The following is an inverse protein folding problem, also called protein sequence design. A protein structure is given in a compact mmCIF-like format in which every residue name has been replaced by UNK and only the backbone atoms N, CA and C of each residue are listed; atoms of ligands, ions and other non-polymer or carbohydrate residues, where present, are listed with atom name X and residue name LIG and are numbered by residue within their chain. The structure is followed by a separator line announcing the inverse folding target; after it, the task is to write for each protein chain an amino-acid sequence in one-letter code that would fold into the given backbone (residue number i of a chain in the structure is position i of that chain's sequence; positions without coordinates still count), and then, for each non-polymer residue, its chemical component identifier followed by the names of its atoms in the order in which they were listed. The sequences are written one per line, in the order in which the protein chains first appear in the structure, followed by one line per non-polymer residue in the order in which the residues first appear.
data_IF_782336244561
#
_entry.id   IF_782336244561
#
_cell.length_a   1.000
_cell.length_b   1.000
_cell.length_c   1.000
_cell.angle_alpha   90.00
_cell.angle_beta   90.00
_cell.angle_gamma   90.00
#
_symmetry.space_group_name_H-M   'P 1'
#
loop_
_entity.id
_entity.type
_entity.pdbx_description
1 polymer ?
#
# COMPACT_ATOMS: atom_id res chain seq x y z
N UNK A 1 4.34 6.61 14.50
CA UNK A 1 5.01 5.32 15.43
C UNK A 1 5.55 3.73 14.46
N UNK A 2 6.31 3.20 15.00
CA UNK A 2 6.71 2.21 14.32
C UNK A 2 6.67 1.47 15.03
N UNK A 3 6.48 -0.49 14.95
CA UNK A 3 6.50 -1.29 15.49
C UNK A 3 7.17 -2.50 14.40
N UNK A 4 8.41 -2.19 13.83
CA UNK A 4 8.60 -3.53 12.96
C UNK A 4 8.80 -5.11 13.30
N UNK A 5 8.38 -5.06 14.57
CA UNK A 5 8.53 -6.53 14.55
C UNK A 5 6.99 -7.40 13.85
N UNK A 6 5.78 -6.56 13.52
CA UNK A 6 4.77 -7.09 13.63
C UNK A 6 4.63 -8.08 12.38
N UNK A 7 5.09 -7.73 11.48
CA UNK A 7 5.40 -9.12 10.26
C UNK A 7 6.18 -10.24 10.50
N UNK A 8 7.61 -10.33 11.20
CA UNK A 8 8.39 -11.23 12.39
C UNK A 8 7.78 -11.88 12.92
N UNK A 9 6.73 -11.48 13.96
CA UNK A 9 6.09 -12.20 14.75
C UNK A 9 5.07 -12.90 14.27
N UNK A 10 4.12 -12.21 12.97
CA UNK A 10 3.07 -13.03 12.18
C UNK A 10 3.46 -14.44 12.05
N UNK A 11 4.66 -14.04 10.90
CA UNK A 11 5.58 -15.38 10.04
C UNK A 11 5.87 -16.28 11.06
N UNK A 12 5.90 -15.82 12.55
CA UNK A 12 6.74 -16.81 13.82
C UNK A 12 5.34 -17.49 14.08
N UNK A 13 4.98 -16.98 14.48
CA UNK A 13 3.47 -17.35 15.67
C UNK A 13 2.96 -18.42 14.56
N UNK A 14 2.57 -18.36 13.53
CA UNK A 14 1.68 -19.57 12.99
C UNK A 14 0.23 -19.14 12.63
N UNK A 15 -0.09 -18.91 14.12
CA UNK A 15 -1.27 -18.56 14.36
C UNK A 15 -2.11 -17.97 13.89
N UNK A 16 -1.54 -16.61 12.63
CA UNK A 16 -2.44 -15.56 11.79
C UNK A 16 -2.77 -14.27 12.66
N UNK A 17 -3.54 -14.01 12.71
CA UNK A 17 -3.80 -12.34 13.64
C UNK A 17 -4.99 -12.91 14.70
N UNK A 18 -4.27 -13.00 15.55
CA UNK A 18 -4.47 -13.75 16.88
C UNK A 18 -5.26 -12.60 17.91
N UNK A 19 -5.72 -13.20 19.26
CA UNK A 19 -5.93 -11.86 20.24
C UNK A 19 -4.73 -10.82 20.39
N UNK A 20 -3.41 -11.63 20.42
CA UNK A 20 -2.30 -11.06 20.90
C UNK A 20 -1.79 -9.38 19.83
N UNK A 21 -2.11 -10.05 18.56
CA UNK A 21 -1.58 -9.11 17.40
C UNK A 21 -2.99 -8.00 17.50
N UNK A 22 -4.27 -8.59 17.70
CA UNK A 22 -5.11 -7.13 17.72
C UNK A 22 -4.87 -6.30 18.97
N UNK A 23 -4.28 -6.58 20.61
CA UNK A 23 -4.33 -6.51 21.39
C UNK A 23 -3.17 -4.67 21.31
N UNK A 24 -2.29 -5.38 20.69
CA UNK A 24 -1.27 -4.70 19.59
C UNK A 24 -1.28 -3.70 19.36
N UNK A 25 -2.16 -3.97 17.76
CA UNK A 25 -2.94 -2.90 17.13
C UNK A 25 -3.62 -1.51 17.74
N UNK A 26 -4.59 -2.55 18.58
CA UNK A 26 -4.86 -1.83 19.53
C UNK A 26 -4.37 -0.49 20.46
N UNK A 27 -3.78 -1.12 21.50
CA UNK A 27 -2.83 -0.07 22.32
C UNK A 27 -1.50 1.18 20.93
N UNK A 28 -1.49 0.79 20.13
CA UNK A 28 -0.48 1.70 19.64
C UNK A 28 -1.41 2.71 18.76
N UNK A 29 -2.88 1.95 18.32
CA UNK A 29 -3.72 3.03 17.81
C UNK A 29 -4.07 3.95 19.14
N UNK A 30 -4.72 3.28 20.49
CA UNK A 30 -4.88 4.15 21.15
C UNK A 30 -3.80 5.41 21.84
N UNK A 31 -2.35 4.91 22.14
CA UNK A 31 -0.97 5.96 21.66
C UNK A 31 -1.72 7.10 20.54
N UNK A 32 -1.59 6.84 19.34
CA UNK A 32 -1.65 8.17 19.00
C UNK A 32 -2.98 8.65 18.85
N UNK A 33 -3.79 8.39 19.23
CA UNK A 33 -5.23 8.90 19.80
C UNK A 33 -5.14 10.11 21.24
N UNK A 34 -4.43 9.38 21.94
CA UNK A 34 -4.10 9.53 23.40
C UNK A 34 -3.30 11.19 23.26
N UNK A 35 -2.00 11.27 21.99
CA UNK A 35 -1.17 12.21 21.74
C UNK A 35 -1.83 12.92 20.90
N UNK A 36 -3.39 13.37 20.58
CA UNK A 36 -3.80 14.14 19.62
C UNK A 36 -3.81 14.10 18.17
N UNK A 37 -3.79 12.54 17.87
CA UNK A 37 -3.50 12.37 16.37
C UNK A 37 -5.32 12.48 15.78
N UNK A 38 -5.21 12.97 14.71
CA UNK A 38 -6.72 13.43 14.21
C UNK A 38 -7.40 12.66 13.05
N UNK A 39 -6.46 11.60 12.72
CA UNK A 39 -6.38 10.76 11.80
C UNK A 39 -5.35 9.42 11.66
N UNK A 40 -5.17 8.08 11.31
CA UNK A 40 -4.38 6.97 11.35
C UNK A 40 -4.32 6.41 10.14
N UNK A 41 -3.27 6.38 9.80
CA UNK A 41 -2.82 5.91 8.57
C UNK A 41 -1.88 4.62 8.29
N UNK A 42 -2.59 3.28 9.03
CA UNK A 42 -1.47 1.90 8.33
C UNK A 42 -0.79 1.71 6.90
N UNK A 43 0.06 1.72 7.07
CA UNK A 43 1.71 1.13 5.72
C UNK A 43 1.73 -0.22 5.37
N UNK A 44 0.99 -1.24 6.42
CA UNK A 44 0.98 -2.08 5.79
C UNK A 44 -0.35 -3.30 5.96
N UNK A 45 -0.17 -3.86 4.80
CA UNK A 45 -2.04 -4.20 4.55
C UNK A 45 -1.84 -5.99 5.17
N UNK A 46 -0.91 -6.25 5.25
CA UNK A 46 -0.98 -7.66 6.14
C UNK A 46 -1.96 -7.76 7.37
N UNK A 47 -2.32 -6.63 8.01
CA UNK A 47 -2.99 -6.31 9.05
C UNK A 47 -4.22 -6.19 8.86
N UNK A 48 -5.43 -6.42 7.61
CA UNK A 48 -6.52 -6.15 7.53
C UNK A 48 -7.64 -5.89 8.78
N UNK A 49 -7.70 -7.42 9.62
CA UNK A 49 -8.50 -7.40 10.45
C UNK A 49 -8.23 -6.41 11.69
N UNK A 50 -7.07 -6.44 12.37
CA UNK A 50 -6.80 -5.63 13.44
C UNK A 50 -6.87 -4.10 12.86
N UNK A 51 -7.05 -3.77 11.72
CA UNK A 51 -6.61 -2.20 11.14
C UNK A 51 -8.26 -1.82 11.18
N UNK A 52 -8.98 -2.54 10.85
CA UNK A 52 -10.81 -2.55 10.93
C UNK A 52 -11.15 -3.06 12.23
N UNK A 53 -10.61 -3.32 12.91
CA UNK A 53 -10.97 -3.44 14.50
C UNK A 53 -10.60 -2.25 15.14
N UNK A 54 -9.29 -1.57 14.68
CA UNK A 54 -8.93 -0.14 15.18
C UNK A 54 -10.41 1.09 14.67
N UNK A 55 -10.77 1.02 13.60
CA UNK A 55 -11.00 1.78 12.71
C UNK A 55 -12.68 1.66 13.74
N UNK A 56 -12.96 0.68 13.80
CA UNK A 56 -14.54 0.19 14.75
C UNK A 56 -14.35 1.10 16.46
N UNK A 57 -13.01 0.34 17.06
CA UNK A 57 -12.92 1.48 18.32
C UNK A 57 -12.88 3.03 17.87
N UNK A 58 -12.18 3.19 17.12
CA UNK A 58 -12.20 4.78 16.85
C UNK A 58 -13.67 5.51 15.77
N UNK A 59 -14.34 5.29 16.17
CA UNK A 59 -16.10 5.10 15.36
C UNK A 59 -15.89 7.45 15.40
N UNK A 60 -15.53 7.82 14.29
CA UNK A 60 -15.44 9.08 14.15
C UNK A 60 -14.05 9.83 14.13
N UNK A 61 -12.63 8.84 14.09
CA UNK A 61 -11.65 8.96 13.47
C UNK A 61 -11.30 8.39 12.26
N UNK A 62 -10.83 9.16 11.20
CA UNK A 62 -10.45 8.74 9.73
C UNK A 62 -9.34 7.65 10.54
N UNK A 63 -9.42 6.70 10.23
CA UNK A 63 -8.53 5.08 10.03
C UNK A 63 -9.06 4.77 8.73
N UNK A 64 -7.15 4.74 7.73
CA UNK A 64 -6.99 3.84 6.84
C UNK A 64 -6.39 2.79 6.41
N UNK A 65 -6.41 2.00 5.80
CA UNK A 65 -5.46 0.66 5.17
C UNK A 65 -4.73 1.51 4.19
N UNK A 66 -3.53 1.02 4.27
CA UNK A 66 -2.19 1.57 3.37
C UNK A 66 -2.80 2.11 1.75
N UNK A 67 -4.10 1.07 1.33
CA UNK A 67 -4.05 0.76 -0.25
C UNK A 67 -5.84 1.35 -1.02
N UNK A 68 -6.60 1.70 0.51
CA UNK A 68 -8.14 1.50 -0.34
C UNK A 68 -8.13 2.73 -1.02
N UNK A 69 -7.19 3.90 -0.56
CA UNK A 69 -7.60 5.11 -0.88
C UNK A 69 -6.60 4.76 -2.75
N UNK A 70 -5.53 4.56 -2.79
CA UNK A 70 -5.18 4.29 -4.29
C UNK A 70 -6.15 3.36 -4.99
N UNK A 71 -6.66 2.43 -3.99
CA UNK A 71 -8.05 1.47 -4.97
C UNK A 71 -8.79 2.53 -5.79
N UNK A 72 -9.20 3.34 -5.03
CA UNK A 72 -10.56 4.28 -5.04
C UNK A 72 -9.87 5.24 -5.95
N UNK A 73 -8.97 5.68 -6.18
CA UNK A 73 -7.79 6.68 -7.46
C UNK A 73 -8.04 6.27 -8.70
N UNK A 74 -7.74 4.92 -8.35
CA UNK A 74 -7.56 3.61 -9.30
C UNK A 74 -8.95 3.59 -10.61
N UNK A 75 -9.92 3.33 -9.91
CA UNK A 75 -10.80 3.23 -9.74
C UNK A 75 -11.59 4.20 -10.67
N UNK A 76 -11.79 5.85 -9.80
CA UNK A 76 -12.10 7.06 -10.36
C UNK A 76 -11.69 7.41 -11.50
N UNK A 77 -9.83 7.47 -11.75
CA UNK A 77 -9.24 7.53 -12.78
C UNK A 77 -9.99 6.57 -14.09
N UNK A 78 -9.98 5.48 -13.81
CA UNK A 78 -10.39 4.49 -14.84
C UNK A 78 -9.41 4.14 -15.80
N UNK A 79 -9.66 3.14 -17.03
CA UNK A 79 -8.48 3.00 -17.69
C UNK A 79 -7.97 1.61 -17.57
N UNK A 80 -7.03 0.97 -18.52
CA UNK A 80 -6.34 -0.04 -17.38
C UNK A 80 -5.00 0.17 -16.72
N UNK A 81 -5.10 -0.25 -15.41
CA UNK A 81 -4.38 -0.10 -14.17
C UNK A 81 -3.78 -1.11 -14.39
N UNK A 82 -2.01 -0.91 -13.96
CA UNK A 82 -0.92 -1.55 -13.98
C UNK A 82 -0.99 -1.67 -12.90
N UNK A 83 -0.75 -2.62 -12.34
CA UNK A 83 -0.72 -2.96 -10.71
C UNK A 83 0.81 -3.39 -10.74
N UNK A 84 1.92 -2.57 -9.79
CA UNK A 84 3.13 -3.18 -9.22
C UNK A 84 3.78 -3.51 -7.83
N UNK A 85 3.73 -4.61 -7.28
CA UNK A 85 4.38 -5.23 -6.36
C UNK A 85 5.71 -5.59 -6.30
N UNK A 86 6.45 -5.12 -5.30
CA UNK A 86 8.14 -5.97 -5.40
C UNK A 86 7.67 -7.37 -4.42
N UNK A 87 6.69 -7.42 -3.63
CA UNK A 87 6.70 -8.62 -2.77
C UNK A 87 5.32 -9.24 -3.63
N UNK A 88 5.43 -10.74 -3.94
CA UNK A 88 4.60 -11.35 -4.30
C UNK A 88 3.08 -11.84 -3.62
N UNK A 89 3.16 -11.59 -2.34
CA UNK A 89 1.78 -12.16 -1.76
C UNK A 89 0.89 -11.02 -2.06
N UNK A 90 1.34 -9.64 -2.38
CA UNK A 90 0.59 -8.26 -2.17
C UNK A 90 -0.08 -8.35 -3.88
N UNK A 91 0.49 -9.04 -4.62
CA UNK A 91 -0.25 -9.47 -6.29
C UNK A 91 -1.24 -10.53 -6.07
N UNK A 92 -1.71 -11.49 -5.10
CA UNK A 92 -2.27 -12.21 -4.73
C UNK A 92 -3.74 -11.63 -3.66
N UNK A 93 -3.48 -10.66 -3.14
CA UNK A 93 -4.31 -10.46 -2.33
C UNK A 93 -4.49 -9.32 -2.22
N UNK A 94 -4.14 -8.34 -2.88
CA UNK A 94 -4.56 -6.89 -3.83
C UNK A 94 -5.86 -6.72 -4.97
N UNK A 95 -5.72 -7.63 -5.62
CA UNK A 95 -6.29 -7.75 -6.64
C UNK A 95 -7.59 -7.31 -6.54
N UNK A 96 -7.77 -8.39 -5.07
CA UNK A 96 -9.71 -8.17 -4.84
C UNK A 96 -10.38 -7.22 -4.39
N UNK A 97 -9.13 -6.40 -3.65
CA UNK A 97 -9.45 -4.90 -2.80
C UNK A 97 -10.39 -4.20 -4.14
N UNK A 98 -9.98 -4.18 -5.33
CA UNK A 98 -9.81 -3.80 -6.56
C UNK A 98 -11.96 -3.69 -7.03
N UNK A 99 -12.46 -2.37 -7.63
CA UNK A 99 -13.79 -3.26 -8.27
C UNK A 99 -13.71 -3.80 -9.16
N UNK A 100 -14.52 -4.41 -9.86
CA UNK A 100 -14.97 -5.83 -10.67
C UNK A 100 -14.62 -4.78 -12.36
N UNK A 101 -15.13 -3.45 -11.81
CA UNK A 101 -15.24 -2.66 -13.40
C UNK A 101 -13.78 -2.10 -13.40
N UNK A 102 -12.72 -2.09 -12.76
CA UNK A 102 -11.31 -2.27 -13.01
C UNK A 102 -10.57 -2.94 -13.69
N UNK A 103 -10.06 -2.74 -15.27
CA UNK A 103 -9.42 -3.57 -15.46
C UNK A 103 -7.79 -3.66 -14.91
N UNK A 104 -7.27 -4.58 -14.17
CA UNK A 104 -6.41 -4.85 -13.69
C UNK A 104 -5.24 -5.74 -14.31
N UNK A 105 -3.94 -5.03 -14.38
CA UNK A 105 -2.74 -6.10 -14.94
C UNK A 105 -1.73 -6.30 -13.57
N UNK A 106 -1.55 -7.11 -13.40
CA UNK A 106 -0.38 -6.97 -12.31
C UNK A 106 0.95 -7.32 -12.90
N UNK A 107 1.73 -6.85 -12.31
CA UNK A 107 3.51 -7.28 -12.66
C UNK A 107 4.44 -7.41 -11.28
N UNK A 108 5.16 -7.84 -11.43
CA UNK A 108 6.15 -8.47 -10.14
C UNK A 108 7.22 -7.30 -10.23
N UNK A 109 7.29 -6.39 -9.69
CA UNK A 109 9.03 -6.09 -9.52
C UNK A 109 10.30 -6.86 -9.18
N UNK A 110 10.38 -7.88 -10.17
CA UNK A 110 11.62 -9.27 -9.80
C UNK A 110 12.61 -8.27 -9.44
N UNK A 111 13.02 -8.99 -7.74
CA UNK A 111 14.25 -8.30 -7.50
C UNK A 111 14.24 -7.27 -6.54
N UNK A 112 13.51 -6.44 -6.54
CA UNK A 112 13.24 -5.03 -6.12
C UNK A 112 13.45 -5.12 -4.29
N UNK A 113 12.52 -5.93 -3.94
CA UNK A 113 12.39 -6.15 -2.75
C UNK A 113 14.12 -6.57 -1.87
N UNK A 114 14.22 -8.08 -2.88
CA UNK A 114 16.11 -7.67 -2.37
C UNK A 114 17.00 -6.98 -2.25
N UNK A 115 16.91 -5.87 -3.19
CA UNK A 115 17.46 -4.79 -3.41
C UNK A 115 17.49 -3.75 -2.18
N UNK A 116 16.15 -3.53 -1.81
CA UNK A 116 15.44 -2.91 -0.75
C UNK A 116 16.46 -3.74 0.72
N UNK A 117 16.70 -4.49 0.88
CA UNK A 117 17.30 -5.88 1.72
C UNK A 117 18.47 -5.46 1.98
N UNK A 118 19.03 -4.89 1.06
CA UNK A 118 20.73 -5.02 0.89
C UNK A 118 21.00 -3.15 1.11
N UNK A 119 20.12 -2.31 1.27
CA UNK A 119 20.14 -1.10 1.07
C UNK A 119 20.12 -0.26 -0.45
N UNK A 120 19.95 -1.18 -1.34
CA UNK A 120 20.23 -0.45 -2.81
C UNK A 120 18.72 -0.31 -2.97
N UNK A 121 18.32 0.93 -3.11
CA UNK A 121 16.84 1.77 -3.20
C UNK A 121 17.07 2.18 -4.49
N UNK A 122 18.29 2.77 -5.26
CA UNK A 122 18.34 2.46 -6.96
C UNK A 122 18.48 1.09 -7.84
N UNK A 123 18.69 0.12 -7.42
CA UNK A 123 18.52 -0.93 -8.28
C UNK A 123 16.94 -1.24 -7.59
N UNK A 124 16.17 -1.39 -6.93
CA UNK A 124 14.77 -1.11 -6.39
C UNK A 124 14.06 -0.48 -7.08
N UNK A 125 14.21 0.84 -7.53
CA UNK A 125 13.62 1.89 -8.38
C UNK A 125 13.53 1.19 -9.94
N UNK A 126 14.92 1.33 -10.35
CA UNK A 126 15.03 0.47 -11.55
C UNK A 126 14.47 -0.64 -12.01
N UNK A 127 14.50 -1.44 -11.14
CA UNK A 127 13.08 -2.27 -11.22
C UNK A 127 11.95 -2.42 -11.54
N UNK A 128 11.31 -1.07 -10.34
CA UNK A 128 10.22 -0.96 -10.31
C UNK A 128 9.72 -0.37 -11.86
N UNK A 129 10.59 0.73 -12.53
CA UNK A 129 10.63 1.34 -14.10
C UNK A 129 10.29 -0.01 -15.05
N UNK A 130 11.06 -0.62 -14.70
CA UNK A 130 11.13 -1.76 -15.62
C UNK A 130 9.53 -2.64 -15.45
N UNK A 131 8.82 -2.95 -14.63
CA UNK A 131 8.05 -3.96 -14.37
C UNK A 131 6.58 -2.48 -15.05
N UNK A 132 7.20 -1.25 -14.54
CA UNK A 132 5.85 -0.33 -15.22
C UNK A 132 6.00 -0.11 -17.14
N UNK A 133 7.15 -0.13 -17.44
CA UNK A 133 7.75 -0.13 -18.76
C UNK A 133 6.89 -1.47 -19.25
N UNK A 134 7.07 -2.47 -18.90
CA UNK A 134 6.46 -3.82 -19.34
C UNK A 134 4.76 -3.49 -19.46
N UNK A 135 4.29 -3.41 -18.18
CA UNK A 135 2.87 -3.01 -18.32
C UNK A 135 1.88 -2.00 -19.00
N UNK A 136 2.98 -0.78 -19.29
CA UNK A 136 2.37 0.24 -20.10
C UNK A 136 2.75 -0.50 -22.06
N UNK A 137 4.01 -1.32 -22.18
CA UNK A 137 3.76 -2.03 -23.18
C UNK A 137 2.21 -2.88 -23.89
N UNK A 138 2.34 -3.22 -22.77
CA UNK A 138 0.68 -4.29 -22.57
C UNK A 138 -0.81 -3.16 -22.93
N UNK A 139 -0.26 -2.22 -22.81
CA UNK A 139 -1.85 -1.07 -22.73
C UNK A 139 -2.36 -0.97 -21.27
N UNK A 140 -1.72 -0.77 -20.72
CA UNK A 140 -1.87 -0.14 -19.19
C UNK A 140 -1.81 1.32 -19.59
N UNK A 141 -2.69 2.23 -18.97
CA UNK A 141 -2.95 3.53 -19.55
C UNK A 141 -2.70 4.31 -17.60
N UNK A 142 -2.39 3.77 -16.39
CA UNK A 142 -2.44 4.11 -15.42
C UNK A 142 -1.73 3.52 -14.17
N UNK A 143 -0.45 3.70 -13.94
CA UNK A 143 0.74 3.07 -13.02
C UNK A 143 0.13 2.73 -12.05
N UNK A 144 -0.29 1.70 -10.89
CA UNK A 144 -0.15 1.67 -9.45
C UNK A 144 0.72 1.31 -8.85
N UNK A 145 1.58 2.02 -7.36
CA UNK A 145 2.83 1.28 -7.06
C UNK A 145 1.88 0.58 -5.59
N UNK A 146 2.17 -0.57 -5.46
CA UNK A 146 1.54 -0.79 -4.53
C UNK A 146 1.79 -1.07 -3.01
N UNK A 147 3.69 -0.86 -3.05
CA UNK A 147 3.47 -0.75 -1.92
C UNK A 147 4.41 0.58 -1.58
N UNK A 148 4.29 1.62 -0.03
CA UNK A 148 5.25 2.40 0.29
C UNK A 148 6.22 2.82 0.39
N UNK A 149 7.03 1.61 0.11
CA UNK A 149 8.45 1.58 -0.49
C UNK A 149 8.62 1.86 -2.13
N UNK A 150 7.73 1.82 -2.92
CA UNK A 150 7.72 1.89 -4.23
C UNK A 150 7.33 3.67 -4.52
N UNK A 151 6.93 3.98 -3.81
CA UNK A 151 6.19 5.89 -3.89
C UNK A 151 7.65 6.58 -4.25
N UNK A 152 8.87 6.33 -3.79
CA UNK A 152 10.29 7.00 -4.62
C UNK A 152 10.75 6.66 -5.53
N UNK A 153 10.01 5.66 -6.53
CA UNK A 153 10.01 5.39 -7.83
C UNK A 153 9.36 6.31 -8.88
N UNK A 154 8.26 7.25 -8.38
CA UNK A 154 6.88 7.09 -8.53
C UNK A 154 7.45 8.67 -9.94
N UNK A 155 8.26 9.24 -9.44
CA UNK A 155 8.92 9.91 -10.39
C UNK A 155 9.81 9.63 -11.76
N UNK A 156 10.18 8.82 -11.28
CA UNK A 156 11.15 7.74 -12.64
C UNK A 156 10.19 7.25 -13.37
N UNK A 157 9.15 6.48 -12.57
CA UNK A 157 7.61 6.09 -13.52
C UNK A 157 7.28 7.09 -14.32
N UNK A 158 6.64 8.00 -13.69
CA UNK A 158 6.20 9.41 -14.70
C UNK A 158 7.77 9.93 -15.30
N UNK A 159 8.81 9.77 -15.76
CA UNK A 159 9.85 10.65 -16.50
C UNK A 159 9.73 8.86 -17.58
N UNK A 160 9.44 8.10 -17.44
CA UNK A 160 10.27 6.90 -18.20
C UNK A 160 8.48 6.58 -19.33
N UNK A 161 7.43 6.79 -19.27
CA UNK A 161 6.18 6.54 -19.30
C UNK A 161 5.65 8.01 -19.91
N UNK A 162 5.16 9.00 -18.98
CA UNK A 162 4.12 9.98 -19.20
C UNK A 162 2.82 9.02 -18.76
N UNK A 163 2.91 8.60 -18.33
CA UNK A 163 1.14 8.22 -17.75
C UNK A 163 1.00 8.88 -16.10
N UNK A 164 -0.22 8.54 -15.90
CA UNK A 164 -0.55 8.94 -14.59
C UNK A 164 0.01 7.83 -13.31
N UNK A 165 0.51 8.13 -12.35
CA UNK A 165 0.98 7.13 -11.91
C UNK A 165 0.71 7.47 -10.30
N UNK A 166 -0.38 6.49 -9.90
CA UNK A 166 -1.00 6.43 -8.16
C UNK A 166 0.42 5.79 -7.23
N UNK A 167 0.63 6.34 -5.79
CA UNK A 167 1.23 5.67 -5.60
C UNK A 167 0.06 5.38 -3.40
N UNK A 168 0.47 4.06 -3.13
CA UNK A 168 -0.32 4.34 -1.61
C UNK A 168 -0.22 5.32 -1.11
N UNK A 169 0.95 6.04 -0.35
CA UNK A 169 1.23 7.09 0.18
C UNK A 169 0.74 8.53 -0.13
N UNK A 170 0.66 8.62 -1.34
CA UNK A 170 0.00 10.27 -1.68
C UNK A 170 -1.28 9.99 -2.06
N UNK A 171 -2.24 9.13 -2.29
CA UNK A 171 -3.31 8.40 -2.47
C UNK A 171 -3.95 8.23 -0.71
N UNK A 172 -3.13 8.04 0.06
CA UNK A 172 -3.66 7.78 1.38
C UNK A 172 -3.92 9.14 2.09
N UNK A 173 -2.28 9.97 1.69
CA UNK A 173 -2.81 11.48 2.38
C UNK A 173 -3.44 12.35 1.92
N UNK A 174 -3.94 12.29 0.46
CA UNK A 174 -4.93 13.15 -0.33
C UNK A 174 -6.22 12.87 0.39
N UNK A 175 -6.63 11.69 0.52
CA UNK A 175 -7.81 10.65 1.11
C UNK A 175 -7.73 11.51 2.96
N UNK A 176 -6.93 11.08 3.30
CA UNK A 176 -6.83 11.69 4.65
C UNK A 176 -7.31 13.27 5.29
N UNK A 177 -6.46 14.30 4.64
CA UNK A 177 -6.62 15.44 4.26
C UNK A 177 -8.11 15.49 4.10
N UNK A 178 -8.21 15.15 2.88
CA UNK A 178 -10.33 15.98 2.54
C UNK A 178 -11.15 15.22 3.72
N UNK A 179 -10.77 14.16 4.30
CA UNK A 179 -11.89 13.88 5.66
C UNK A 179 -11.34 14.74 6.72
N UNK A 180 -10.45 15.22 7.15
CA UNK A 180 -9.69 16.38 7.86
C UNK A 180 -10.11 17.98 7.87
N UNK A 181 -10.73 18.36 6.21
CA UNK A 181 -11.21 19.53 6.11
C UNK A 181 -12.93 19.37 6.11
#
# INVERSE_FOLDING_TARGET
LLDDSLSADLARSGRGLDDAMHARFTALADYAVATGAQAILFTCSAFGPCIEAVARRHAGLPVLKPNEAMVQDAADLGGRVGLIASFAPTLASMPEEFPASVYLRCALATGAMDALNRGDAEAHDRAVVAAAQVLAAAGCSVIALAQFSMARAAPAVRDALGLPVLTTPESAVRALRARLA
#
